data_IF_208385555051
#
_entry.id   IF_208385555051
#
_cell.length_a   1.000
_cell.length_b   1.000
_cell.length_c   1.000
_cell.angle_alpha   90.00
_cell.angle_beta   90.00
_cell.angle_gamma   90.00
#
_symmetry.space_group_name_H-M   'P 1'
#
loop_
_entity.id
_entity.type
_entity.pdbx_description
1 polymer ?
#
# COMPACT_ATOMS: atom_id res chain seq x y z
N UNK A 1 6.68 8.86 11.40
CA UNK A 1 5.08 8.80 11.26
C UNK A 1 5.13 7.07 10.66
N UNK A 2 3.80 6.85 10.71
CA UNK A 2 3.84 5.45 9.65
C UNK A 2 2.92 5.61 8.55
N UNK A 3 2.81 4.95 7.76
CA UNK A 3 1.81 5.30 6.33
C UNK A 3 0.79 5.59 6.66
N UNK A 4 -0.17 4.64 7.21
CA UNK A 4 -1.79 4.95 7.20
C UNK A 4 -2.09 6.39 8.05
N UNK A 5 -1.10 6.69 9.10
CA UNK A 5 -0.94 7.69 9.61
C UNK A 5 -0.97 9.09 8.85
N UNK A 6 0.22 9.13 8.11
CA UNK A 6 0.39 10.22 6.90
C UNK A 6 -0.49 10.16 6.38
N UNK A 7 -1.54 8.87 5.60
CA UNK A 7 -2.57 9.39 4.81
C UNK A 7 -3.79 9.82 5.66
N UNK A 8 -3.79 9.16 6.72
CA UNK A 8 -5.54 10.06 7.18
C UNK A 8 -4.85 11.32 7.92
N UNK A 9 -3.67 11.37 8.40
CA UNK A 9 -3.85 13.45 8.70
C UNK A 9 -3.93 14.21 7.55
N UNK A 10 -3.88 13.61 6.45
CA UNK A 10 -4.12 14.72 5.09
C UNK A 10 -5.71 14.07 4.40
N UNK A 11 -6.35 13.37 5.31
CA UNK A 11 -7.56 12.87 4.57
C UNK A 11 -7.47 12.38 3.46
N UNK A 12 -6.60 11.53 3.46
CA UNK A 12 -6.77 10.75 2.39
C UNK A 12 -7.08 9.18 2.72
N UNK A 13 -8.84 8.75 1.76
CA UNK A 13 -8.92 7.71 2.00
C UNK A 13 -8.22 6.40 1.33
N UNK A 14 -8.16 5.13 2.56
CA UNK A 14 -7.37 3.99 1.88
C UNK A 14 -7.52 2.93 2.30
N UNK A 15 -7.77 1.61 1.65
CA UNK A 15 -7.91 0.48 2.49
C UNK A 15 -6.27 0.09 2.66
N UNK A 16 -7.19 -0.59 4.37
CA UNK A 16 -5.69 -1.09 4.60
C UNK A 16 -6.21 -2.93 4.60
N UNK A 17 -5.46 -3.61 3.70
CA UNK A 17 -5.67 -5.07 3.46
C UNK A 17 -4.28 -5.58 3.85
N UNK A 18 -4.84 -6.78 4.54
CA UNK A 18 -3.62 -7.85 5.15
C UNK A 18 -4.05 -9.00 4.06
N UNK A 19 -2.87 -8.92 3.41
CA UNK A 19 -2.44 -9.90 2.45
C UNK A 19 -2.26 -11.74 2.76
N UNK A 20 -2.01 -11.54 4.14
CA UNK A 20 -1.98 -13.13 4.60
C UNK A 20 -3.41 -13.93 4.76
N UNK A 21 -4.50 -12.83 5.29
CA UNK A 21 -5.37 -13.08 5.11
C UNK A 21 -6.75 -12.71 4.38
N UNK A 22 -6.74 -12.10 3.62
CA UNK A 22 -7.15 -11.68 2.19
C UNK A 22 -6.42 -12.16 1.06
N UNK A 23 -7.04 -13.64 0.35
CA UNK A 23 -6.87 -13.51 -1.02
C UNK A 23 -6.81 -13.06 -2.08
N UNK A 24 -7.64 -11.65 -2.30
CA UNK A 24 -7.56 -10.86 -3.45
C UNK A 24 -6.58 -10.33 -3.15
N UNK A 25 -6.34 -9.51 -1.45
CA UNK A 25 -5.17 -8.84 -1.64
C UNK A 25 -4.12 -9.18 -1.95
N UNK A 26 -3.75 -10.45 -1.86
CA UNK A 26 -2.31 -11.36 -2.47
C UNK A 26 -2.06 -11.48 -4.14
N UNK A 27 -3.62 -11.78 -4.71
CA UNK A 27 -3.70 -11.42 -6.22
C UNK A 27 -3.35 -10.34 -6.41
N UNK A 28 -3.68 -9.30 -5.69
CA UNK A 28 -3.42 -7.57 -6.54
C UNK A 28 -2.39 -7.22 -6.21
N UNK A 29 -1.52 -7.93 -5.05
CA UNK A 29 0.05 -7.80 -4.95
C UNK A 29 1.09 -8.59 -6.43
N UNK A 30 0.43 -9.76 -6.57
CA UNK A 30 1.31 -9.99 -7.70
C UNK A 30 0.64 -9.71 -8.93
N UNK A 31 -0.13 -8.89 -9.42
CA UNK A 31 -1.19 -8.18 -10.16
C UNK A 31 -0.13 -6.69 -10.36
N UNK A 32 0.32 -6.33 -9.55
CA UNK A 32 0.95 -5.07 -9.76
C UNK A 32 2.53 -5.41 -10.02
N UNK A 33 2.73 -6.73 -9.68
CA UNK A 33 4.23 -6.77 -9.69
C UNK A 33 5.21 -6.86 -9.04
N UNK A 34 4.73 -6.59 -7.25
CA UNK A 34 5.37 -6.18 -6.47
C UNK A 34 5.61 -7.44 -5.87
N UNK A 35 6.96 -7.48 -4.87
CA UNK A 35 7.74 -8.52 -4.68
C UNK A 35 7.75 -8.94 -3.23
N UNK A 36 7.49 -7.44 -2.33
CA UNK A 36 7.60 -7.21 -1.01
C UNK A 36 6.37 -6.30 -0.80
N UNK A 37 6.56 -6.25 0.89
CA UNK A 37 5.74 -5.17 1.67
C UNK A 37 6.34 -4.28 2.46
N UNK A 38 6.18 -3.33 2.58
CA UNK A 38 4.47 -2.94 2.95
C UNK A 38 4.75 -2.06 1.80
N UNK A 39 3.38 -1.51 0.65
CA UNK A 39 3.07 -1.32 -0.75
C UNK A 39 2.25 -0.36 -0.44
N UNK A 40 2.28 0.88 -0.83
CA UNK A 40 0.63 1.58 -1.09
C UNK A 40 0.66 1.70 -2.93
N UNK A 41 -0.66 1.30 -3.22
CA UNK A 41 -1.22 1.21 -4.96
C UNK A 41 -2.31 2.32 -4.92
N UNK A 42 -2.09 2.82 -6.35
CA UNK A 42 -3.53 3.39 -7.05
C UNK A 42 -3.57 3.93 -8.40
N UNK A 43 -4.78 2.28 -8.50
CA UNK A 43 -4.72 2.05 -9.37
C UNK A 43 -3.74 0.93 -10.08
N UNK A 44 -2.82 1.09 -11.15
CA UNK A 44 -1.91 -0.20 -11.74
C UNK A 44 -0.66 0.34 -11.14
N UNK A 45 -0.29 1.54 -10.09
CA UNK A 45 0.71 2.25 -10.08
C UNK A 45 0.99 1.66 -8.69
N UNK A 46 2.53 1.58 -8.26
CA UNK A 46 2.56 1.12 -6.66
C UNK A 46 3.96 1.55 -6.31
N UNK A 47 4.08 1.88 -4.85
CA UNK A 47 5.26 2.31 -4.33
C UNK A 47 5.73 1.49 -3.54
N UNK A 48 6.81 1.17 -2.56
CA UNK A 48 7.39 0.56 -1.49
C UNK A 48 6.89 1.78 -0.49
N UNK A 49 6.23 1.52 0.54
CA UNK A 49 6.13 2.62 1.95
C UNK A 49 7.04 2.43 2.76
N UNK A 50 7.91 2.00 2.81
CA UNK A 50 9.28 1.57 3.95
C UNK A 50 9.20 2.86 4.04
N UNK A 51 9.71 4.01 3.04
CA UNK A 51 9.83 4.97 3.10
C UNK A 51 9.09 6.18 3.03
N UNK A 52 8.48 7.24 4.39
CA UNK A 52 7.39 8.23 3.74
C UNK A 52 7.96 9.28 2.38
N UNK A 53 8.96 9.36 2.11
CA UNK A 53 9.56 10.40 1.42
C UNK A 53 9.20 10.05 -0.49
N UNK A 54 8.85 8.70 0.22
CA UNK A 54 8.60 7.99 -1.52
C UNK A 54 7.12 7.96 -2.10
N UNK A 55 6.27 8.43 -1.01
CA UNK A 55 4.66 8.55 -1.06
C UNK A 55 4.71 9.87 -1.65
N UNK A 56 5.15 10.92 -1.83
CA UNK A 56 5.29 12.42 -1.55
C UNK A 56 5.52 12.74 -2.92
#
# INVERSE_FOLDING_TARGET
MRLKEFLSVRGIEFQSINILQDPAGRAELQRLGARSIPVLSRGDEFVFAQNIAQVV
#
